data_IF_238087724624
#
_entry.id   IF_238087724624
#
_cell.length_a   1.000
_cell.length_b   1.000
_cell.length_c   1.000
_cell.angle_alpha   90.00
_cell.angle_beta   90.00
_cell.angle_gamma   90.00
#
_symmetry.space_group_name_H-M   'P 1'
#
loop_
_entity.id
_entity.type
_entity.pdbx_description
1 polymer ?
#
# COMPACT_ATOMS: atom_id res chain seq x y z
N UNK A 1 26.36 -8.41 6.52
CA UNK A 1 24.75 -8.35 7.44
C UNK A 1 24.92 -7.79 8.93
N UNK A 2 24.87 -6.41 9.03
CA UNK A 2 24.99 -5.71 10.41
C UNK A 2 23.64 -5.84 11.21
N UNK A 3 23.69 -6.37 11.90
CA UNK A 3 22.64 -5.90 13.08
C UNK A 3 21.21 -4.81 12.57
N UNK A 4 21.93 -3.59 12.69
CA UNK A 4 21.68 -2.72 12.39
C UNK A 4 20.70 -2.86 11.27
N UNK A 5 21.04 -3.11 10.08
CA UNK A 5 20.23 -3.72 9.04
C UNK A 5 19.04 -4.38 9.21
N UNK A 6 19.16 -5.57 9.76
CA UNK A 6 18.17 -6.36 10.12
C UNK A 6 17.00 -5.13 10.92
N UNK A 7 17.21 -4.56 12.56
CA UNK A 7 16.60 -3.78 12.96
C UNK A 7 16.16 -2.96 12.05
N UNK A 8 16.30 -1.93 11.19
CA UNK A 8 15.45 -0.89 10.41
C UNK A 8 14.75 -1.97 9.61
N UNK A 9 14.68 -2.86 8.98
CA UNK A 9 13.86 -3.64 8.47
C UNK A 9 12.70 -4.14 9.16
N UNK A 10 12.68 -4.16 10.34
CA UNK A 10 11.82 -4.90 11.60
C UNK A 10 11.22 -3.67 11.59
N UNK A 11 12.08 -2.27 11.92
CA UNK A 11 10.99 -1.14 12.33
C UNK A 11 10.32 -0.58 11.56
N UNK A 12 10.75 -0.72 10.05
CA UNK A 12 9.93 -0.26 8.71
C UNK A 12 8.57 -1.21 8.96
N UNK A 13 8.53 -2.71 8.80
CA UNK A 13 7.50 -3.59 8.78
C UNK A 13 6.74 -2.91 10.26
N UNK A 14 7.20 -2.79 10.96
CA UNK A 14 6.63 -2.67 12.54
C UNK A 14 5.95 -1.60 12.41
N UNK A 15 6.45 0.01 11.97
CA UNK A 15 5.47 1.28 11.78
C UNK A 15 4.52 0.90 10.61
N UNK A 16 4.54 0.45 9.65
CA UNK A 16 3.60 0.08 9.01
C UNK A 16 2.44 -1.10 9.20
N UNK A 17 2.62 -1.36 10.10
CA UNK A 17 1.47 -2.68 11.01
C UNK A 17 0.89 -1.93 12.03
N UNK A 18 1.75 -1.53 12.81
CA UNK A 18 1.00 -0.61 14.39
C UNK A 18 0.60 0.68 14.15
N UNK A 19 1.52 1.64 13.20
CA UNK A 19 0.72 2.74 13.20
C UNK A 19 -0.69 2.89 13.03
N UNK A 20 -1.41 2.31 11.99
CA UNK A 20 -2.68 2.51 11.65
C UNK A 20 -3.52 2.31 12.43
N UNK A 21 -3.19 0.77 13.29
CA UNK A 21 -4.03 0.68 14.11
C UNK A 21 -3.69 1.31 15.68
N UNK A 22 -2.75 1.93 16.23
CA UNK A 22 -2.43 3.10 17.55
C UNK A 22 -3.31 4.17 17.01
N UNK A 23 -3.35 4.91 15.75
CA UNK A 23 -3.71 5.95 15.15
C UNK A 23 -5.80 5.56 15.39
N UNK A 24 -5.60 5.03 14.66
CA UNK A 24 -7.79 4.30 14.88
C UNK A 24 -8.00 4.21 16.17
N UNK A 25 -6.81 3.43 17.48
CA UNK A 25 -7.36 3.58 19.12
C UNK A 25 -7.71 5.03 19.33
N UNK A 26 -6.72 5.70 19.03
CA UNK A 26 -6.70 6.98 19.95
C UNK A 26 -8.14 7.85 18.94
N UNK A 27 -7.81 8.32 17.50
CA UNK A 27 -9.35 8.68 17.34
C UNK A 27 -10.67 8.09 17.83
N UNK A 28 -10.95 6.50 17.86
CA UNK A 28 -11.96 6.45 18.46
C UNK A 28 -12.12 6.69 19.88
N UNK A 29 -10.90 6.81 20.58
CA UNK A 29 -11.22 7.41 21.80
C UNK A 29 -11.81 8.72 21.98
N UNK A 30 -10.85 9.65 21.59
CA UNK A 30 -11.10 11.11 21.13
C UNK A 30 -12.81 11.38 20.48
N UNK A 31 -12.88 10.67 19.58
CA UNK A 31 -13.73 10.94 18.71
C UNK A 31 -15.43 10.09 18.77
N UNK A 32 -15.52 9.11 19.93
CA UNK A 32 -16.14 8.01 20.34
C UNK A 32 -16.94 7.24 18.66
N UNK A 33 -16.47 7.52 18.02
CA UNK A 33 -16.73 6.47 16.72
C UNK A 33 -16.51 4.78 17.33
N UNK A 34 -17.09 3.98 16.70
CA UNK A 34 -16.58 2.79 16.98
C UNK A 34 -15.91 2.12 15.29
N UNK A 35 -15.56 0.64 15.75
CA UNK A 35 -14.72 0.36 14.42
C UNK A 35 -15.22 0.07 13.57
N UNK A 36 -16.91 -0.02 13.14
CA UNK A 36 -17.54 -0.38 12.31
C UNK A 36 -17.00 0.37 11.15
N UNK A 37 -16.91 1.44 11.11
CA UNK A 37 -16.08 2.45 9.67
C UNK A 37 -14.68 1.96 9.18
N UNK A 38 -13.91 1.57 10.50
CA UNK A 38 -12.38 1.39 10.07
C UNK A 38 -12.70 -0.07 8.95
N UNK A 39 -13.31 -1.05 9.68
CA UNK A 39 -13.66 -2.14 9.22
C UNK A 39 -14.40 -2.24 7.78
N UNK A 40 -14.82 -1.01 7.14
CA UNK A 40 -15.89 -0.87 6.36
C UNK A 40 -14.77 -0.19 5.01
N UNK A 41 -13.75 0.38 5.47
CA UNK A 41 -12.84 1.18 4.77
C UNK A 41 -11.91 0.17 4.33
N UNK A 42 -11.68 -0.69 5.23
CA UNK A 42 -10.89 -1.72 4.95
C UNK A 42 -11.35 -2.65 3.99
N UNK A 43 -12.58 -3.14 4.16
CA UNK A 43 -13.60 -4.01 2.92
C UNK A 43 -13.65 -2.86 1.67
N UNK A 44 -13.58 -1.64 1.70
CA UNK A 44 -13.66 -0.77 0.61
C UNK A 44 -12.34 -0.59 -0.29
N UNK A 45 -11.27 -1.15 0.55
CA UNK A 45 -9.81 -0.28 -0.45
C UNK A 45 -9.77 -2.45 -0.85
N UNK A 46 -9.96 -3.55 -0.11
CA UNK A 46 -9.70 -4.94 -0.71
C UNK A 46 -10.70 -4.89 -1.60
N UNK A 47 -12.31 -4.79 -2.14
CA UNK A 47 -13.38 -4.68 -3.14
C UNK A 47 -12.40 -3.84 -4.05
N UNK A 48 -11.78 -2.50 -3.43
CA UNK A 48 -11.36 -1.69 -5.20
C UNK A 48 -10.27 -2.23 -5.68
N UNK A 49 -9.14 -3.46 -5.35
CA UNK A 49 -7.74 -4.22 -5.66
C UNK A 49 -8.95 -5.06 -6.77
N UNK A 50 -10.12 -5.71 -6.33
CA UNK A 50 -10.13 -7.13 -7.41
C UNK A 50 -11.07 -6.71 -8.68
N UNK A 51 -10.92 -5.60 -8.65
CA UNK A 51 -11.01 -5.03 -10.25
C UNK A 51 -9.57 -4.03 -11.15
N UNK A 52 -9.45 -3.31 -9.70
CA UNK A 52 -8.07 -2.73 -10.28
C UNK A 52 -6.67 -3.65 -10.44
N UNK A 53 -6.74 -4.75 -10.11
CA UNK A 53 -5.59 -5.55 -10.10
C UNK A 53 -5.32 -6.42 -11.27
N UNK A 54 -6.44 -6.45 -12.02
CA UNK A 54 -6.78 -7.59 -13.23
C UNK A 54 -6.38 -6.38 -14.48
N UNK A 55 -7.50 -5.36 -14.12
CA UNK A 55 -7.19 -3.56 -15.17
C UNK A 55 -5.50 -3.80 -15.15
N UNK A 56 -4.63 -3.39 -14.24
CA UNK A 56 -3.26 -3.11 -14.34
C UNK A 56 -2.90 -4.16 -15.27
N UNK A 57 -2.90 -5.76 -14.42
CA UNK A 57 -2.10 -6.69 -15.46
C UNK A 57 -2.56 -7.41 -16.65
N UNK A 58 -4.14 -6.87 -17.02
CA UNK A 58 -4.56 -7.33 -18.37
C UNK A 58 -4.64 -5.92 -19.37
N UNK A 59 -4.69 -4.76 -18.69
CA UNK A 59 -4.97 -3.76 -20.03
C UNK A 59 -3.81 -2.52 -19.58
N UNK A 60 -3.66 -2.10 -18.47
CA UNK A 60 -2.56 -1.20 -18.05
C UNK A 60 -1.42 -1.52 -18.31
N UNK A 61 -1.08 -2.74 -17.82
CA UNK A 61 0.66 -2.72 -18.15
C UNK A 61 1.10 -2.94 -19.40
N UNK A 62 0.30 -4.31 -20.27
CA UNK A 62 0.78 -4.02 -21.57
C UNK A 62 0.34 -3.01 -22.28
N UNK A 63 -0.44 -1.72 -22.26
CA UNK A 63 -0.12 -0.66 -22.50
C UNK A 63 1.16 -0.24 -22.43
N UNK A 64 1.13 0.66 -21.16
CA UNK A 64 2.12 1.20 -20.66
C UNK A 64 3.89 0.52 -21.78
N UNK A 65 4.07 -1.14 -21.35
CA UNK A 65 4.87 -1.87 -22.37
C UNK A 65 5.08 -1.58 -23.68
N UNK A 66 3.64 -1.57 -24.38
CA UNK A 66 3.67 -1.21 -25.87
C UNK A 66 3.77 0.12 -26.09
N UNK A 67 3.71 1.05 -25.54
CA UNK A 67 4.48 2.61 -25.88
C UNK A 67 5.85 2.80 -24.75
N UNK A 68 6.75 1.66 -24.52
CA UNK A 68 7.67 2.18 -24.33
C UNK A 68 8.06 3.01 -22.34
N UNK A 69 6.72 3.19 -22.15
CA UNK A 69 6.80 3.42 -20.82
C UNK A 69 6.86 2.68 -19.43
N UNK A 70 8.03 2.76 -19.46
CA UNK A 70 8.90 1.47 -18.29
C UNK A 70 9.33 2.51 -16.86
N UNK A 71 8.70 1.28 -16.07
CA UNK A 71 8.98 2.04 -14.31
C UNK A 71 10.90 1.66 -14.58
N UNK A 72 11.22 1.37 -14.89
CA UNK A 72 12.82 0.94 -14.59
C UNK A 72 13.59 1.80 -16.18
N UNK A 73 13.47 2.27 -16.98
CA UNK A 73 13.93 3.18 -17.25
C UNK A 73 14.22 4.75 -16.81
N UNK A 74 13.91 5.06 -15.46
CA UNK A 74 13.73 6.55 -15.31
C UNK A 74 13.47 7.36 -15.83
N UNK A 75 13.65 8.65 -15.03
CA UNK A 75 13.40 10.00 -16.25
C UNK A 75 11.98 10.15 -16.26
N UNK A 76 11.59 10.99 -17.51
CA UNK A 76 10.32 10.89 -18.20
C UNK A 76 9.11 10.01 -18.24
N UNK A 77 9.77 8.76 -18.49
CA UNK A 77 9.23 7.28 -18.89
C UNK A 77 8.62 7.27 -17.22
N UNK A 78 9.40 7.14 -16.34
CA UNK A 78 9.09 6.83 -15.21
C UNK A 78 7.67 7.24 -14.72
N UNK A 79 8.33 9.09 -14.56
CA UNK A 79 7.43 9.40 -14.03
C UNK A 79 5.99 9.69 -15.20
N UNK A 80 5.66 9.57 -15.98
CA UNK A 80 4.46 8.68 -17.28
C UNK A 80 3.92 7.59 -16.58
N UNK A 81 4.42 6.45 -16.58
CA UNK A 81 4.69 5.57 -15.81
C UNK A 81 3.06 5.55 -14.65
N UNK A 82 3.99 6.04 -13.51
CA UNK A 82 4.04 6.15 -12.20
C UNK A 82 2.61 6.95 -11.96
N UNK A 83 2.53 8.19 -12.80
CA UNK A 83 1.22 8.89 -12.92
C UNK A 83 0.06 7.91 -13.81
N UNK A 84 0.24 6.93 -14.67
CA UNK A 84 -0.71 6.45 -15.08
C UNK A 84 -1.25 4.87 -13.99
N UNK A 85 -0.03 5.02 -13.56
CA UNK A 85 -0.54 3.53 -12.31
C UNK A 85 -1.14 4.06 -10.83
N UNK A 86 -0.93 5.30 -10.77
CA UNK A 86 -1.38 6.04 -9.89
C UNK A 86 -2.79 6.62 -9.73
N UNK A 87 -3.14 6.98 -11.17
CA UNK A 87 -4.44 7.57 -11.33
C UNK A 87 -5.42 5.88 -11.70
N UNK A 88 -4.75 5.16 -12.27
CA UNK A 88 -5.72 3.80 -12.50
C UNK A 88 -6.07 3.27 -10.40
N UNK A 89 -5.27 3.73 -9.69
CA UNK A 89 -5.83 3.25 -8.45
C UNK A 89 -6.23 4.16 -8.01
N UNK A 90 -6.56 5.58 -8.22
CA UNK A 90 -7.04 6.43 -7.73
C UNK A 90 -9.01 6.36 -8.10
N UNK A 91 -9.13 5.97 -9.78
CA UNK A 91 -9.86 5.55 -10.02
C UNK A 91 -10.60 4.36 -9.35
N UNK A 92 -9.90 3.34 -9.22
CA UNK A 92 -10.56 2.36 -9.13
C UNK A 92 -10.79 2.70 -7.13
N UNK A 93 -10.37 3.22 -6.43
CA UNK A 93 -10.44 3.73 -4.73
C UNK A 93 -11.72 4.72 -4.79
N UNK A 94 -11.44 5.59 -5.53
CA UNK A 94 -12.35 6.82 -5.30
C UNK A 94 -13.70 5.96 -6.15
N UNK A 95 -13.80 5.47 -6.73
CA UNK A 95 -15.29 5.21 -7.20
C UNK A 95 -16.14 3.73 -6.17
N UNK A 96 -15.02 2.87 -5.77
CA UNK A 96 -15.09 2.19 -4.55
C UNK A 96 -15.97 2.98 -3.05
N UNK A 97 -14.99 4.16 -2.98
CA UNK A 97 -15.62 5.02 -2.06
C UNK A 97 -16.74 5.90 -2.24
N UNK A 98 -17.07 6.12 -3.53
CA UNK A 98 -18.53 6.83 -3.38
C UNK A 98 -19.62 5.86 -3.63
N UNK A 99 -18.95 4.65 -4.23
CA UNK A 99 -20.36 3.57 -3.70
C UNK A 99 -20.75 2.77 -2.69
N UNK A 100 -19.92 2.90 -1.52
CA UNK A 100 -19.50 2.51 -0.34
C UNK A 100 -20.15 3.79 0.22
N UNK A 101 -20.21 5.38 0.18
CA UNK A 101 -20.69 6.25 0.79
C UNK A 101 -22.30 6.65 0.16
N UNK A 102 -22.46 6.25 -0.85
CA UNK A 102 -23.67 6.68 -1.34
C UNK A 102 -24.79 5.18 -1.43
N UNK A 103 -24.47 4.07 -0.87
CA UNK A 103 -25.47 3.56 -0.91
C UNK A 103 -25.06 2.34 0.51
N UNK A 104 -24.48 2.23 0.80
CA UNK A 104 -24.21 1.55 2.12
C UNK A 104 -24.09 2.76 3.18
N UNK A 105 -23.08 3.60 3.37
CA UNK A 105 -23.08 4.21 4.50
C UNK A 105 -23.37 6.15 4.16
N UNK A 106 -25.24 5.59 3.84
CA UNK A 106 -26.30 6.95 3.61
C UNK A 106 -26.59 7.40 5.04
N UNK A 107 -26.20 7.64 5.97
CA UNK A 107 -27.00 8.11 7.15
C UNK A 107 -25.55 8.62 7.89
N UNK A 108 -24.55 7.90 7.55
CA UNK A 108 -22.93 8.67 8.17
C UNK A 108 -22.57 9.73 7.60
N UNK A 109 -22.46 11.14 7.93
CA UNK A 109 -22.57 12.32 7.42
C UNK A 109 -21.98 13.54 7.97
N UNK A 110 -21.19 13.14 8.99
CA UNK A 110 -20.01 13.50 9.91
C UNK A 110 -18.58 13.68 9.19
N UNK A 111 -17.66 14.49 9.20
CA UNK A 111 -16.42 14.81 9.17
C UNK A 111 -15.56 13.38 9.99
N UNK A 112 -16.13 13.00 11.00
CA UNK A 112 -15.19 12.30 11.98
C UNK A 112 -15.45 10.55 11.06
N UNK A 113 -16.85 10.82 10.81
CA UNK A 113 -17.30 9.39 9.79
C UNK A 113 -16.15 9.10 8.61
N UNK A 114 -15.93 9.81 8.13
CA UNK A 114 -14.93 9.99 6.91
C UNK A 114 -13.30 9.84 7.11
N UNK A 115 -13.26 10.49 8.50
CA UNK A 115 -11.74 10.08 8.83
C UNK A 115 -12.10 8.79 9.53
N UNK A 116 -12.56 8.24 10.19
CA UNK A 116 -12.67 6.36 10.94
C UNK A 116 -12.32 5.40 9.51
N UNK A 117 -13.14 6.13 8.67
CA UNK A 117 -13.09 5.21 7.11
C UNK A 117 -11.88 5.14 6.38
N UNK A 118 -11.46 6.56 6.31
CA UNK A 118 -10.08 6.42 5.71
C UNK A 118 -9.32 6.11 6.06
N UNK A 119 -9.16 6.18 7.63
CA UNK A 119 -7.98 5.28 8.59
C UNK A 119 -8.18 3.91 8.37
N UNK A 120 -9.38 3.52 8.07
CA UNK A 120 -9.35 2.29 7.95
C UNK A 120 -8.91 1.88 6.20
N UNK A 121 -9.25 2.49 5.27
CA UNK A 121 -8.77 2.09 4.12
C UNK A 121 -7.30 2.06 3.76
N UNK A 122 -6.83 3.35 4.34
CA UNK A 122 -5.06 3.79 4.30
C UNK A 122 -4.34 2.93 4.88
N UNK A 123 -5.52 2.30 6.35
CA UNK A 123 -4.50 1.41 7.21
C UNK A 123 -4.28 0.02 6.81
N UNK A 124 -5.56 -0.86 5.76
CA UNK A 124 -4.63 -1.66 5.42
C UNK A 124 -3.88 -1.60 4.55
N UNK A 125 -3.91 -1.16 3.28
CA UNK A 125 -2.37 -0.61 2.80
C UNK A 125 -1.49 -1.01 3.26
N UNK A 126 -1.46 0.15 4.40
CA UNK A 126 -0.32 0.36 4.74
C UNK A 126 0.40 -1.45 5.66
N UNK A 127 -1.17 -1.91 6.48
CA UNK A 127 -0.47 -3.23 7.15
C UNK A 127 -0.43 -4.57 5.69
N UNK A 128 -1.15 -4.25 4.72
CA UNK A 128 -0.56 -4.90 3.91
C UNK A 128 1.07 -5.05 3.24
N UNK A 129 1.59 -3.83 3.08
CA UNK A 129 2.77 -3.50 2.65
C UNK A 129 3.81 -4.00 3.59
N UNK A 130 3.56 -3.90 5.04
CA UNK A 130 4.05 -3.69 6.13
C UNK A 130 4.56 -5.61 5.78
N UNK A 131 2.90 -6.54 6.32
CA UNK A 131 3.07 -8.19 5.93
C UNK A 131 4.02 -8.23 4.73
N UNK A 132 3.99 -7.77 3.39
CA UNK A 132 4.84 -7.75 2.20
C UNK A 132 6.21 -7.56 2.61
N UNK A 133 6.55 -6.51 3.24
CA UNK A 133 8.02 -6.35 4.25
C UNK A 133 8.85 -7.39 4.93
N UNK A 134 7.80 -8.20 5.60
CA UNK A 134 8.44 -8.82 6.32
C UNK A 134 8.29 -10.37 5.90
N UNK A 135 7.51 -10.54 4.84
CA UNK A 135 7.69 -11.49 4.27
C UNK A 135 8.75 -11.88 3.07
N UNK A 136 9.06 -10.36 2.70
CA UNK A 136 10.74 -10.37 1.78
C UNK A 136 11.89 -10.46 2.98
N UNK A 137 11.63 -9.88 4.18
CA UNK A 137 12.92 -10.02 5.19
C UNK A 137 13.10 -11.55 5.40
N UNK A 138 12.16 -12.28 5.83
CA UNK A 138 11.94 -13.71 5.63
C UNK A 138 12.58 -14.82 4.83
N UNK A 139 12.33 -14.26 3.75
CA UNK A 139 12.86 -15.04 2.62
C UNK A 139 13.81 -14.82 2.15
N UNK A 140 14.68 -13.43 2.15
CA UNK A 140 16.01 -13.20 2.24
C UNK A 140 17.15 -13.68 3.22
N UNK A 141 16.54 -13.57 4.37
CA UNK A 141 17.24 -14.42 5.69
C UNK A 141 17.39 -15.94 5.29
N UNK A 142 16.37 -16.88 5.17
CA UNK A 142 16.24 -18.01 5.07
C UNK A 142 16.96 -18.26 3.71
N UNK A 143 17.04 -17.63 2.61
CA UNK A 143 17.65 -18.24 1.51
C UNK A 143 19.34 -17.38 1.69
N UNK A 144 19.55 -17.09 2.25
CA UNK A 144 21.31 -16.09 2.71
C UNK A 144 22.14 -17.27 3.08
N UNK A 145 22.99 -17.99 2.12
CA UNK A 145 24.13 -19.11 2.15
C UNK A 145 23.90 -19.66 1.95
N UNK A 146 22.79 -20.56 1.74
CA UNK A 146 21.75 -21.41 0.68
C UNK A 146 21.73 -21.92 -0.47
N UNK A 147 22.25 -23.20 -1.27
CA UNK A 147 22.71 -23.17 -2.04
C UNK A 147 21.14 -23.46 -2.60
N UNK A 148 20.94 -21.81 -3.61
CA UNK A 148 19.77 -21.47 -4.33
C UNK A 148 18.83 -22.51 -5.35
N UNK A 149 19.81 -23.27 -5.60
CA UNK A 149 19.04 -24.58 -6.85
C UNK A 149 18.05 -25.51 -6.35
N UNK A 150 18.03 -25.84 -4.99
CA UNK A 150 16.94 -26.07 -3.77
C UNK A 150 15.40 -25.21 -3.81
N UNK A 151 15.40 -24.15 -4.16
CA UNK A 151 14.36 -23.30 -4.17
C UNK A 151 13.85 -22.45 -5.44
N UNK A 152 14.90 -22.30 -6.06
CA UNK A 152 14.90 -21.68 -7.67
C UNK A 152 15.16 -22.46 -8.58
N UNK A 153 14.25 -22.26 -9.86
CA UNK A 153 15.03 -22.78 -11.22
C UNK A 153 16.02 -22.61 -11.53
N UNK A 154 17.40 -23.19 -12.55
CA UNK A 154 18.31 -22.64 -12.67
C UNK A 154 18.57 -21.51 -13.56
N UNK A 155 17.53 -21.33 -14.21
CA UNK A 155 17.78 -20.11 -15.59
C UNK A 155 17.45 -18.77 -14.02
N UNK A 156 16.94 -18.94 -13.31
CA UNK A 156 16.64 -18.21 -12.30
C UNK A 156 17.03 -17.57 -11.17
N UNK A 157 18.69 -18.19 -10.89
CA UNK A 157 19.58 -18.34 -9.59
C UNK A 157 20.35 -17.01 -9.73
N UNK A 158 20.64 -16.71 -10.80
CA UNK A 158 21.41 -15.72 -11.16
C UNK A 158 20.58 -14.16 -10.26
N UNK A 159 19.55 -14.26 -11.04
CA UNK A 159 18.37 -13.20 -11.00
C UNK A 159 18.06 -13.04 -9.32
N UNK A 160 18.11 -14.20 -8.59
CA UNK A 160 17.79 -14.40 -7.49
C UNK A 160 19.07 -14.01 -6.20
N UNK A 161 20.25 -14.34 -7.23
CA UNK A 161 21.39 -13.42 -6.39
C UNK A 161 21.90 -12.45 -6.23
N UNK A 162 21.48 -11.68 -7.39
CA UNK A 162 21.41 -9.80 -7.94
C UNK A 162 20.20 -9.59 -6.61
N UNK A 163 19.02 -10.10 -6.97
CA UNK A 163 17.94 -9.75 -5.52
C UNK A 163 18.51 -9.61 -4.54
N UNK A 164 18.96 -10.75 -4.12
CA UNK A 164 19.13 -11.09 -2.52
C UNK A 164 20.20 -9.81 -2.00
N UNK A 165 21.47 -9.82 -3.14
CA UNK A 165 22.44 -8.78 -2.59
C UNK A 165 22.45 -7.55 -2.88
N UNK A 166 21.46 -7.10 -3.66
CA UNK A 166 20.77 -5.40 -3.97
C UNK A 166 20.04 -5.21 -2.44
N UNK A 167 19.35 -6.35 -1.79
CA UNK A 167 18.35 -6.08 -0.73
C UNK A 167 18.86 -5.62 0.19
N UNK A 168 19.78 -6.65 0.59
CA UNK A 168 21.14 -6.26 1.81
C UNK A 168 21.97 -5.14 1.77
N UNK A 169 22.19 -4.06 0.18
CA UNK A 169 23.18 -3.74 0.21
C UNK A 169 22.46 -2.61 -0.17
N UNK A 170 21.01 -2.02 0.16
CA UNK A 170 20.48 -1.11 -0.13
C UNK A 170 20.33 -0.29 1.12
N UNK A 171 20.62 1.61 1.35
CA UNK A 171 21.21 2.05 2.47
C UNK A 171 19.84 2.04 3.25
N UNK A 172 20.14 1.91 4.65
CA UNK A 172 19.39 2.16 5.57
C UNK A 172 17.89 3.04 5.64
N UNK A 173 17.99 4.65 4.17
CA UNK A 173 16.83 5.13 4.41
C UNK A 173 16.24 4.99 3.70
N UNK A 174 16.39 4.13 2.41
CA UNK A 174 15.67 3.67 1.77
C UNK A 174 14.97 2.38 1.87
N UNK A 175 15.54 1.74 2.86
CA UNK A 175 14.72 0.35 3.58
C UNK A 175 13.74 1.21 5.21
N UNK A 176 13.91 1.87 5.69
CA UNK A 176 12.96 2.74 6.17
C UNK A 176 11.54 3.37 5.34
N UNK A 177 11.76 4.15 4.14
CA UNK A 177 11.35 5.03 2.79
C UNK A 177 10.12 4.32 3.16
N UNK A 178 9.82 2.61 2.73
CA UNK A 178 8.50 2.04 2.85
C UNK A 178 7.35 2.81 3.87
N UNK A 179 7.57 2.54 5.31
CA UNK A 179 6.85 3.31 6.29
C UNK A 179 6.64 4.75 6.40
N UNK A 180 7.53 5.58 5.59
CA UNK A 180 7.33 7.01 5.64
C UNK A 180 6.24 7.08 4.67
N UNK A 181 6.38 6.53 3.31
CA UNK A 181 5.43 6.41 2.48
C UNK A 181 3.96 5.89 2.54
N UNK A 182 3.92 5.04 3.23
CA UNK A 182 2.47 4.71 4.11
C UNK A 182 1.69 4.74 4.72
N UNK A 183 2.55 5.95 5.71
CA UNK A 183 1.85 7.20 6.47
C UNK A 183 1.26 8.23 5.81
N UNK A 184 1.97 8.53 4.66
CA UNK A 184 2.03 9.87 3.71
C UNK A 184 0.74 9.24 2.81
N UNK A 185 0.88 8.27 2.81
CA UNK A 185 -0.68 7.48 1.74
C UNK A 185 -1.56 7.54 2.46
N UNK A 186 -1.59 6.89 4.02
CA UNK A 186 -2.90 6.83 4.88
C UNK A 186 -3.21 8.36 5.15
N UNK A 187 -2.31 9.40 5.27
CA UNK A 187 -2.75 10.91 5.20
C UNK A 187 -3.75 11.17 4.10
N UNK A 188 -3.55 10.49 3.21
CA UNK A 188 -3.54 11.10 1.91
C UNK A 188 -5.53 10.10 2.03
N UNK A 189 -5.41 9.23 1.97
CA UNK A 189 -6.93 8.51 2.41
C UNK A 189 -7.57 8.92 3.31
N UNK A 190 -7.08 9.54 4.43
CA UNK A 190 -7.96 10.09 4.85
C UNK A 190 -8.61 11.57 5.02
N UNK A 191 -8.11 11.92 3.94
CA UNK A 191 -7.97 12.93 3.19
C UNK A 191 -9.08 13.03 2.13
N UNK A 192 -8.97 11.77 1.26
CA UNK A 192 -9.91 11.59 0.17
C UNK A 192 -11.06 10.91 0.67
N UNK A 193 -11.35 10.60 1.77
CA UNK A 193 -12.47 9.86 2.09
C UNK A 193 -13.23 11.16 2.93
N UNK A 194 -12.76 12.06 3.26
CA UNK A 194 -13.84 13.09 3.55
C UNK A 194 -13.91 13.86 2.42
N UNK A 195 -13.24 13.76 1.44
CA UNK A 195 -13.46 14.66 0.62
C UNK A 195 -14.62 13.80 -0.10
N UNK A 196 -15.08 12.97 -0.57
CA UNK A 196 -15.85 12.12 -0.86
C UNK A 196 -16.93 12.13 -1.09
N UNK A 197 -16.80 11.46 1.02
CA UNK A 197 -18.48 11.86 1.66
C UNK A 197 -18.80 13.77 1.70
N UNK A 198 -18.01 14.72 2.00
CA UNK A 198 -18.76 15.95 1.86
C UNK A 198 -18.95 16.39 0.51
N UNK A 199 -18.37 15.41 -1.02
CA UNK A 199 -18.86 15.74 -1.75
C UNK A 199 -20.38 15.17 -2.33
N UNK A 200 -20.25 13.84 -1.44
CA UNK A 200 -22.10 13.87 -1.78
C UNK A 200 -23.19 14.38 -0.71
N UNK A 201 -22.35 15.39 0.20
CA UNK A 201 -23.43 15.22 1.09
C UNK A 201 -24.06 17.12 0.58
N UNK A 202 -23.15 17.76 -0.14
CA UNK A 202 -23.08 18.91 -0.93
C UNK A 202 -23.95 19.29 -1.59
N UNK A 203 -24.54 17.75 -2.34
CA UNK A 203 -25.55 17.73 -3.72
C UNK A 203 -27.25 18.13 -2.98
#
# INVERSE_FOLDING_TARGET
MSVFAIIIRLLNAAIMLVAPVVVALIFVKRSKIGWRLFGIGVVTFLASQLLHIPFNSFCLSPFLDWTGLETSAGGVSLVLAALALGLSAGVFEETARYLVYRYWLKKEQSWADGVMFGLGHGGVESMIVGVLALYALAQVFVLRGENLRNYVPIEQIELAQAQIAAYWSMPWHEAILGSVERLAAMSFHVGASVMVLQALKRK
#
